data_IF_213006588584
#
_entry.id   IF_213006588584
#
_cell.length_a   1.000
_cell.length_b   1.000
_cell.length_c   1.000
_cell.angle_alpha   90.00
_cell.angle_beta   90.00
_cell.angle_gamma   90.00
#
_symmetry.space_group_name_H-M   'P 1'
#
loop_
_entity.id
_entity.type
_entity.pdbx_description
1 polymer ?
#
# COMPACT_ATOMS: atom_id res chain seq x y z
N UNK A 1 -31.27 -36.71 -27.93
CA UNK A 1 -30.66 -35.40 -27.55
C UNK A 1 -30.63 -34.78 -26.44
N UNK A 2 -29.94 -35.55 -25.61
CA UNK A 2 -29.21 -35.37 -23.84
C UNK A 2 -27.98 -35.39 -23.80
N UNK A 3 -27.00 -34.52 -23.79
CA UNK A 3 -25.57 -34.30 -23.56
C UNK A 3 -25.12 -32.77 -23.16
N UNK A 4 -25.94 -32.32 -22.53
CA UNK A 4 -25.04 -31.13 -21.57
C UNK A 4 -25.09 -31.26 -20.09
N UNK A 5 -24.23 -30.81 -19.33
CA UNK A 5 -24.84 -30.64 -17.92
C UNK A 5 -24.23 -31.30 -16.67
N UNK A 6 -22.92 -32.54 -17.04
CA UNK A 6 -22.17 -32.91 -15.69
C UNK A 6 -21.08 -32.49 -15.41
N UNK A 7 -20.56 -32.19 -16.21
CA UNK A 7 -18.57 -31.31 -16.21
C UNK A 7 -18.45 -30.00 -15.29
N UNK A 8 -19.37 -29.28 -15.55
CA UNK A 8 -19.62 -27.87 -14.93
C UNK A 8 -19.87 -27.78 -13.54
N UNK A 9 -21.23 -28.77 -12.88
CA UNK A 9 -21.00 -28.47 -11.60
C UNK A 9 -20.02 -29.07 -11.00
N UNK A 10 -19.51 -30.24 -11.33
CA UNK A 10 -18.49 -30.58 -10.37
C UNK A 10 -16.88 -29.52 -10.17
N UNK A 11 -16.45 -29.24 -11.22
CA UNK A 11 -15.87 -27.85 -11.40
C UNK A 11 -16.03 -26.98 -10.31
N UNK A 12 -17.21 -26.96 -10.49
CA UNK A 12 -18.25 -25.21 -9.51
C UNK A 12 -17.99 -26.00 -8.17
N UNK A 13 -18.07 -26.70 -7.81
CA UNK A 13 -18.06 -27.36 -6.46
C UNK A 13 -16.81 -27.57 -5.90
N UNK A 14 -15.97 -27.68 -6.86
CA UNK A 14 -14.35 -28.23 -6.36
C UNK A 14 -13.54 -26.73 -5.96
N UNK A 15 -14.18 -25.93 -7.00
CA UNK A 15 -13.43 -24.60 -7.04
C UNK A 15 -13.92 -23.63 -5.44
N UNK A 16 -15.47 -23.85 -5.54
CA UNK A 16 -15.79 -22.94 -4.32
C UNK A 16 -15.43 -23.94 -2.92
N UNK A 17 -15.41 -25.39 -3.02
CA UNK A 17 -14.53 -25.46 -2.08
C UNK A 17 -13.29 -24.92 -1.40
N UNK A 18 -12.48 -25.05 -2.59
CA UNK A 18 -10.96 -24.74 -2.81
C UNK A 18 -10.98 -23.03 -1.94
N UNK A 19 -11.79 -22.49 -2.18
CA UNK A 19 -12.13 -21.40 -2.17
C UNK A 19 -12.71 -21.08 -0.46
N UNK A 20 -13.49 -22.07 0.15
CA UNK A 20 -13.65 -22.32 1.15
C UNK A 20 -12.53 -22.41 2.26
N UNK A 21 -11.74 -23.30 1.39
CA UNK A 21 -11.07 -24.18 2.79
C UNK A 21 -9.34 -22.48 2.59
N UNK A 22 -9.28 -22.14 1.89
CA UNK A 22 -8.19 -20.90 2.01
C UNK A 22 -8.61 -19.35 2.93
N UNK A 23 -10.20 -19.26 2.54
CA UNK A 23 -10.35 -18.57 3.54
C UNK A 23 -10.17 -18.82 4.84
N UNK A 24 -10.63 -20.19 5.17
CA UNK A 24 -10.38 -20.99 6.62
C UNK A 24 -9.06 -20.80 6.84
N UNK A 25 -8.01 -21.02 6.14
CA UNK A 25 -6.42 -21.06 6.56
C UNK A 25 -5.98 -19.47 6.53
N UNK A 26 -6.59 -18.85 6.20
CA UNK A 26 -6.60 -17.21 6.07
C UNK A 26 -7.39 -16.88 7.83
N UNK A 27 -8.31 -16.76 8.10
CA UNK A 27 -8.76 -16.85 9.01
C UNK A 27 -7.65 -17.85 10.71
N UNK A 28 -7.57 -18.98 10.16
CA UNK A 28 -6.75 -19.29 11.07
C UNK A 28 -5.28 -18.88 11.37
N UNK A 29 -5.07 -17.72 10.66
CA UNK A 29 -3.52 -17.35 10.38
C UNK A 29 -3.69 -15.78 11.60
N UNK A 30 -5.00 -15.68 11.77
CA UNK A 30 -5.40 -14.27 12.12
C UNK A 30 -5.58 -14.93 13.88
N UNK A 31 -4.04 -14.88 14.22
CA UNK A 31 -3.72 -15.19 16.38
C UNK A 31 -4.35 -14.00 17.06
N UNK A 32 -4.58 -14.35 18.26
CA UNK A 32 -4.78 -13.28 19.13
C UNK A 32 -3.03 -12.60 19.42
N UNK A 33 -1.93 -13.44 18.95
CA UNK A 33 -0.91 -12.64 19.08
C UNK A 33 -0.52 -12.11 17.73
N UNK A 34 -1.11 -12.30 17.01
CA UNK A 34 -0.53 -11.13 15.31
C UNK A 34 -1.30 -10.07 15.66
N UNK A 35 -2.64 -10.34 16.19
CA UNK A 35 -3.92 -9.27 16.45
C UNK A 35 -2.78 -7.98 17.85
N UNK A 36 -2.20 -8.70 18.60
CA UNK A 36 -1.24 -8.22 19.38
C UNK A 36 -0.27 -6.81 18.94
N UNK A 37 0.15 -7.99 18.16
CA UNK A 37 1.43 -7.74 17.61
C UNK A 37 1.24 -6.41 16.78
N UNK A 38 0.09 -6.43 15.56
CA UNK A 38 -0.52 -5.04 15.02
C UNK A 38 -0.75 -3.82 15.49
N UNK A 39 -1.81 -4.05 16.81
CA UNK A 39 -1.63 -2.92 17.95
C UNK A 39 -0.72 -2.10 18.30
N UNK A 40 0.82 -2.78 18.05
CA UNK A 40 1.98 -2.76 19.20
C UNK A 40 2.66 -1.50 17.67
N UNK A 41 2.74 -2.17 16.57
CA UNK A 41 3.58 -1.48 16.07
C UNK A 41 3.08 -0.34 15.23
N UNK A 42 1.28 -0.42 15.41
CA UNK A 42 0.67 0.45 14.60
C UNK A 42 0.49 1.64 15.15
N UNK A 43 0.71 1.36 16.57
CA UNK A 43 0.07 2.53 17.77
C UNK A 43 1.57 2.90 18.10
N UNK A 44 2.91 2.32 17.82
CA UNK A 44 4.16 3.04 17.90
C UNK A 44 4.66 3.89 16.71
N UNK A 45 3.99 3.34 15.40
CA UNK A 45 3.80 4.28 14.05
C UNK A 45 3.45 5.13 14.41
N UNK A 46 2.10 5.25 14.84
CA UNK A 46 1.29 6.31 15.11
C UNK A 46 1.59 7.52 15.66
N UNK A 47 1.98 7.07 17.02
CA UNK A 47 3.11 7.63 18.44
C UNK A 47 4.17 8.55 17.35
N UNK A 48 4.96 7.97 16.85
CA UNK A 48 6.69 8.46 16.23
C UNK A 48 6.39 9.36 14.89
N UNK A 49 5.12 8.82 14.13
CA UNK A 49 3.98 9.92 12.93
C UNK A 49 3.55 11.32 13.89
N UNK A 50 3.02 10.94 14.60
CA UNK A 50 2.09 12.18 15.12
C UNK A 50 2.98 13.25 16.03
N UNK A 51 3.91 12.66 16.89
CA UNK A 51 4.60 13.35 17.65
C UNK A 51 5.78 14.37 16.59
N UNK A 52 5.89 13.85 15.36
CA UNK A 52 6.73 14.38 14.54
C UNK A 52 5.70 15.64 13.58
N UNK A 53 5.22 14.75 13.26
CA UNK A 53 4.16 16.03 13.02
C UNK A 53 3.47 17.51 13.60
N UNK A 54 3.34 16.96 14.91
CA UNK A 54 3.49 18.33 15.74
C UNK A 54 4.69 19.30 15.82
N UNK A 55 5.66 18.52 16.02
CA UNK A 55 6.78 19.47 15.65
C UNK A 55 7.25 20.05 14.44
N UNK A 56 6.69 19.54 13.27
CA UNK A 56 6.65 20.41 11.85
C UNK A 56 5.80 21.43 12.08
N UNK A 57 4.60 20.74 12.50
CA UNK A 57 3.52 21.84 12.51
C UNK A 57 3.58 23.20 13.35
N UNK A 58 4.34 23.19 14.78
CA UNK A 58 5.23 23.97 15.27
C UNK A 58 5.95 24.54 15.19
N UNK A 59 6.73 24.44 14.36
CA UNK A 59 7.99 24.93 13.50
C UNK A 59 6.97 25.85 12.11
N UNK A 60 5.75 25.39 11.82
CA UNK A 60 5.10 26.51 10.64
C UNK A 60 4.27 27.70 11.47
N UNK A 61 4.20 27.37 12.52
CA UNK A 61 3.33 28.54 13.39
C UNK A 61 3.99 29.22 14.50
N UNK A 62 5.50 28.89 14.74
CA UNK A 62 5.78 29.86 16.05
C UNK A 62 7.50 30.16 15.78
N UNK A 63 8.16 29.28 14.48
CA UNK A 63 9.61 29.72 14.36
C UNK A 63 9.89 31.21 14.35
N UNK A 64 8.89 31.73 14.04
CA UNK A 64 9.27 32.93 13.23
C UNK A 64 10.23 33.12 12.12
N UNK A 65 10.35 32.52 11.52
CA UNK A 65 11.78 31.91 10.59
C UNK A 65 10.56 31.37 9.04
N UNK A 66 9.44 31.28 9.39
CA UNK A 66 8.90 30.38 7.76
C UNK A 66 8.45 31.65 7.08
N UNK A 67 8.89 31.59 5.75
CA UNK A 67 8.92 32.89 4.61
C UNK A 67 7.59 32.24 3.78
N UNK A 68 7.41 33.05 2.64
CA UNK A 68 6.53 32.37 1.71
C UNK A 68 7.10 31.71 0.99
N UNK A 69 8.64 31.38 0.48
CA UNK A 69 8.89 30.89 -0.31
C UNK A 69 8.75 29.06 0.22
N UNK A 70 8.80 29.18 1.84
CA UNK A 70 8.42 27.74 2.16
C UNK A 70 7.37 27.15 2.43
N UNK A 71 6.43 28.12 2.61
CA UNK A 71 4.90 28.07 2.39
C UNK A 71 4.18 27.57 0.53
N UNK A 72 4.68 28.25 0.24
CA UNK A 72 4.96 27.64 -1.74
C UNK A 72 5.27 26.18 -2.02
N UNK A 73 6.46 25.87 -1.25
CA UNK A 73 7.48 25.03 -2.13
C UNK A 73 6.70 23.65 -1.05
N UNK A 74 5.88 23.53 0.36
CA UNK A 74 5.47 22.88 1.14
C UNK A 74 4.51 21.47 0.26
N UNK A 75 3.40 22.28 -0.96
CA UNK A 75 2.42 21.61 -1.66
C UNK A 75 3.58 20.53 -2.48
N UNK A 76 4.71 21.46 -3.26
CA UNK A 76 5.73 20.48 -4.16
C UNK A 76 6.10 19.01 -3.19
N UNK A 77 6.57 19.32 -1.87
CA UNK A 77 6.70 17.90 -1.25
C UNK A 77 5.74 16.92 -0.72
N UNK A 78 4.80 17.52 -0.45
CA UNK A 78 3.33 17.13 -0.48
C UNK A 78 3.44 16.33 -1.81
N UNK A 79 3.11 16.87 -3.00
CA UNK A 79 3.04 16.30 -4.64
C UNK A 79 4.24 14.75 -4.90
N UNK A 80 5.42 14.95 -4.49
CA UNK A 80 6.34 14.49 -4.75
C UNK A 80 5.81 13.08 -4.32
N UNK A 81 6.56 13.17 -2.71
CA UNK A 81 5.94 12.42 -1.42
C UNK A 81 4.73 11.22 -1.76
N UNK A 82 3.87 11.73 -2.86
CA UNK A 82 2.15 11.14 -2.85
C UNK A 82 2.81 10.59 -4.10
N UNK A 83 3.34 10.66 -5.14
CA UNK A 83 3.90 10.24 -6.10
C UNK A 83 4.92 8.38 -5.81
N UNK A 84 5.99 9.31 -5.04
CA UNK A 84 6.40 8.18 -4.55
C UNK A 84 5.34 7.01 -3.80
N UNK A 85 5.01 7.35 -2.58
CA UNK A 85 3.76 6.35 -1.93
C UNK A 85 3.06 5.88 -3.23
N UNK A 86 2.47 6.31 -3.82
CA UNK A 86 1.92 5.26 -5.21
C UNK A 86 2.58 4.78 -6.12
N UNK A 87 3.87 4.89 -6.34
CA UNK A 87 5.15 4.21 -6.95
C UNK A 87 5.58 2.84 -6.18
N UNK A 88 5.83 2.58 -4.43
CA UNK A 88 6.36 1.89 -3.05
C UNK A 88 4.96 1.01 -3.31
N UNK A 89 3.61 1.59 -3.22
CA UNK A 89 2.78 0.82 -2.98
C UNK A 89 2.70 0.17 -4.19
N UNK A 90 3.05 0.39 -5.45
CA UNK A 90 2.75 -0.15 -6.79
C UNK A 90 3.97 -1.61 -7.03
N UNK A 91 5.41 -1.38 -6.67
CA UNK A 91 6.03 -1.94 -6.15
C UNK A 91 6.02 -3.22 -5.77
N UNK A 92 5.65 -2.73 -3.99
CA UNK A 92 5.04 -3.84 -3.49
C UNK A 92 4.02 -4.84 -3.71
N UNK A 93 2.59 -4.71 -4.25
CA UNK A 93 1.55 -5.30 -5.09
C UNK A 93 2.39 -5.87 -6.00
N UNK A 94 2.60 -5.35 -6.90
CA UNK A 94 3.46 -6.26 -7.95
C UNK A 94 4.44 -7.56 -7.83
N UNK A 95 5.49 -6.93 -6.50
CA UNK A 95 5.88 -7.97 -5.73
C UNK A 95 5.41 -8.83 -5.56
N UNK A 96 3.98 -8.88 -4.73
CA UNK A 96 3.11 -10.33 -4.01
C UNK A 96 2.43 -10.75 -4.76
N UNK A 97 2.21 -10.18 -6.19
CA UNK A 97 1.25 -10.55 -7.10
C UNK A 97 1.96 -11.74 -8.17
N UNK A 98 3.37 -11.28 -8.52
CA UNK A 98 4.32 -11.55 -9.29
C UNK A 98 4.95 -12.66 -9.02
N UNK A 99 5.46 -12.78 -7.67
CA UNK A 99 6.71 -13.93 -6.76
C UNK A 99 5.84 -14.45 -5.58
N UNK A 100 6.81 -15.98 -5.91
CA UNK A 100 6.39 -16.28 -4.52
C UNK A 100 5.22 -17.46 -4.71
N UNK A 101 4.98 -17.78 -3.93
CA UNK A 101 3.63 -18.54 -3.27
C UNK A 101 3.32 -18.25 -1.83
N UNK A 102 1.81 -18.85 -1.36
CA UNK A 102 1.86 -18.48 -0.06
C UNK A 102 1.93 -19.00 0.94
N UNK A 103 3.01 -20.30 0.26
CA UNK A 103 3.96 -21.08 1.42
C UNK A 103 5.80 -20.29 1.55
N UNK A 104 5.99 -18.84 0.70
CA UNK A 104 7.18 -17.93 0.84
C UNK A 104 7.08 -17.75 2.31
N UNK A 105 8.65 -18.06 3.08
CA UNK A 105 9.14 -17.73 4.12
C UNK A 105 8.83 -16.42 4.28
N UNK A 106 8.15 -15.62 5.27
CA UNK A 106 7.77 -13.99 5.32
C UNK A 106 6.84 -13.96 5.09
N UNK A 107 6.53 -14.20 3.65
CA UNK A 107 5.85 -13.40 2.59
C UNK A 107 4.70 -14.19 2.05
N UNK A 108 4.24 -15.43 2.51
CA UNK A 108 2.94 -15.94 1.83
C UNK A 108 1.81 -15.69 2.38
N UNK A 109 1.95 -15.20 3.71
CA UNK A 109 0.64 -14.51 3.99
C UNK A 109 0.17 -13.18 3.02
N UNK A 110 0.86 -12.54 2.77
CA UNK A 110 0.74 -11.17 2.18
C UNK A 110 0.57 -11.75 0.43
N UNK A 111 1.44 -12.63 0.21
CA UNK A 111 0.88 -13.09 -1.17
C UNK A 111 -0.20 -13.45 -1.59
N UNK A 112 -0.75 -14.62 -0.62
CA UNK A 112 -1.86 -15.00 -0.48
C UNK A 112 -3.01 -14.25 -0.07
N UNK A 113 -2.76 -13.09 0.27
CA UNK A 113 -3.80 -11.97 0.85
C UNK A 113 -3.99 -11.35 -0.61
N UNK A 114 -3.03 -10.90 -1.36
CA UNK A 114 -2.97 -9.95 -2.11
C UNK A 114 -3.69 -11.07 -3.47
N UNK A 115 -3.32 -11.98 -3.84
CA UNK A 115 -3.58 -12.77 -5.03
C UNK A 115 -4.96 -13.66 -4.41
N UNK A 116 -5.81 -13.55 -3.71
CA UNK A 116 -7.43 -14.21 -2.56
C UNK A 116 -8.05 -12.38 -3.33
N UNK A 117 -7.75 -12.01 -3.84
CA UNK A 117 -8.59 -10.35 -3.85
C UNK A 117 -8.60 -10.30 -5.12
N UNK A 118 -7.34 -11.27 -6.35
CA UNK A 118 -7.77 -11.55 -7.44
C UNK A 118 -9.19 -12.39 -7.40
N UNK A 119 -10.04 -13.20 -6.98
CA UNK A 119 -10.58 -14.08 -6.91
C UNK A 119 -12.00 -13.48 -6.27
N UNK A 120 -11.74 -13.18 -5.23
CA UNK A 120 -12.69 -12.00 -4.06
C UNK A 120 -12.37 -11.17 -4.10
N UNK A 121 -12.62 -10.02 -4.90
CA UNK A 121 -12.64 -8.59 -5.14
C UNK A 121 -12.96 -7.73 -3.17
N UNK A 122 -14.27 -8.09 -3.14
CA UNK A 122 -14.87 -7.53 -1.64
C UNK A 122 -14.15 -8.34 -0.75
N UNK A 123 -13.11 -9.38 -0.67
CA UNK A 123 -12.96 -10.04 0.82
C UNK A 123 -12.58 -8.92 1.73
N UNK A 124 -11.15 -8.35 1.31
CA UNK A 124 -10.55 -7.20 1.85
C UNK A 124 -11.65 -6.27 2.64
N UNK A 125 -12.61 -6.00 2.16
CA UNK A 125 -13.92 -5.19 2.39
C UNK A 125 -14.23 -5.45 3.91
N UNK A 126 -14.13 -6.37 3.94
CA UNK A 126 -14.78 -7.41 5.70
C UNK A 126 -13.95 -7.01 6.70
N UNK A 127 -12.63 -7.03 6.43
CA UNK A 127 -11.56 -6.49 6.97
C UNK A 127 -11.44 -5.31 8.36
N UNK A 128 -11.36 -5.25 9.31
CA UNK A 128 -11.01 -3.82 9.94
C UNK A 128 -10.02 -2.94 9.41
N UNK A 129 -9.94 -2.14 10.50
CA UNK A 129 -8.84 -0.86 9.70
C UNK A 129 -7.62 -1.53 10.58
N UNK A 130 -7.00 -2.16 11.78
CA UNK A 130 -5.87 -2.76 11.98
C UNK A 130 -5.43 -3.66 11.34
N UNK A 131 -6.17 -4.73 11.03
CA UNK A 131 -6.35 -5.89 9.96
C UNK A 131 -5.84 -5.22 8.33
N UNK A 132 -6.40 -4.16 8.02
CA UNK A 132 -6.18 -3.98 6.98
C UNK A 132 -4.92 -3.14 7.02
N UNK A 133 -5.06 -2.19 7.83
CA UNK A 133 -3.45 -1.08 7.20
C UNK A 133 -2.03 -1.74 8.50
N UNK A 134 -2.26 -2.58 10.16
CA UNK A 134 -0.97 -2.44 10.56
C UNK A 134 0.16 -2.90 9.87
N UNK A 135 -0.22 -4.01 8.60
CA UNK A 135 1.16 -4.55 8.78
C UNK A 135 2.03 -3.55 7.53
N UNK A 136 0.95 -2.45 6.76
CA UNK A 136 1.96 -1.12 6.05
C UNK A 136 2.72 -0.55 6.65
N UNK A 137 2.46 -0.33 8.47
CA UNK A 137 3.12 0.75 9.03
C UNK A 137 4.49 -0.13 9.91
N UNK A 138 4.33 -1.31 9.84
CA UNK A 138 5.83 -1.80 10.46
C UNK A 138 7.05 -1.98 9.63
N UNK A 139 7.30 -1.34 8.12
CA UNK A 139 7.91 -0.99 7.73
C UNK A 139 8.56 0.55 7.54
N UNK A 140 7.57 1.29 8.25
CA UNK A 140 7.55 2.57 8.69
C UNK A 140 8.49 3.01 9.63
N UNK A 141 8.17 1.90 10.23
CA UNK A 141 9.20 2.24 12.09
C UNK A 141 10.66 3.06 12.06
N UNK A 142 11.89 2.22 11.14
CA UNK A 142 12.59 2.85 10.44
C UNK A 142 12.61 4.13 10.09
N UNK A 143 12.15 4.33 9.20
CA UNK A 143 12.25 5.50 8.72
C UNK A 143 11.49 6.56 9.62
N UNK A 144 10.67 6.42 10.18
CA UNK A 144 9.99 7.42 11.26
C UNK A 144 11.25 7.53 12.35
N UNK A 145 11.69 6.94 12.79
CA UNK A 145 13.11 6.48 13.75
C UNK A 145 14.13 7.61 13.18
N UNK A 146 14.41 7.29 11.97
CA UNK A 146 15.87 8.41 11.39
C UNK A 146 14.85 9.59 11.06
N UNK A 147 13.99 10.12 11.01
CA UNK A 147 13.22 11.32 10.57
C UNK A 147 13.63 11.64 12.17
N UNK A 148 12.74 11.06 12.97
CA UNK A 148 12.99 11.55 14.62
C UNK A 148 14.58 11.86 14.95
N UNK A 149 15.54 10.92 14.75
CA UNK A 149 17.19 11.12 14.98
C UNK A 149 17.51 12.79 14.48
N UNK A 150 16.88 12.98 13.26
CA UNK A 150 17.57 14.16 12.46
C UNK A 150 16.58 15.28 13.15
N UNK A 151 15.64 15.29 13.58
CA UNK A 151 14.64 16.65 14.57
C UNK A 151 15.03 16.53 15.45
N UNK A 152 16.30 15.73 16.74
CA UNK A 152 16.36 15.76 17.52
C UNK A 152 18.05 16.13 18.07
N UNK A 153 18.69 15.84 16.53
CA UNK A 153 19.81 15.98 16.26
C UNK A 153 20.27 17.07 17.06
N UNK A 154 21.74 17.48 16.72
CA UNK A 154 21.88 19.07 17.75
C UNK A 154 22.06 20.06 16.27
N UNK A 155 20.84 21.30 17.23
CA UNK A 155 20.19 22.29 16.18
C UNK A 155 21.32 23.45 15.71
N UNK A 156 22.19 23.40 15.01
CA UNK A 156 23.48 24.09 14.43
C UNK A 156 22.94 25.48 13.81
N UNK A 157 21.67 25.63 13.17
CA UNK A 157 21.18 26.62 11.78
C UNK A 157 20.20 27.34 12.57
N UNK A 158 19.30 27.41 13.72
CA UNK A 158 17.91 28.05 13.90
C UNK A 158 17.93 27.95 15.63
N UNK A 159 16.96 28.98 15.57
CA UNK A 159 16.30 29.10 17.06
C UNK A 159 15.02 28.49 17.76
N UNK A 160 15.25 27.28 16.94
CA UNK A 160 14.02 26.35 17.67
C UNK A 160 14.67 25.60 18.16
N UNK A 161 13.00 24.40 19.37
CA UNK A 161 13.95 23.55 20.23
C UNK A 161 14.35 22.59 19.35
N UNK A 162 13.94 21.85 18.15
CA UNK A 162 14.15 20.80 17.23
C UNK A 162 15.07 21.45 16.60
N UNK A 163 15.50 20.45 15.63
CA UNK A 163 16.49 20.83 14.12
C UNK A 163 15.93 20.68 13.26
N UNK A 164 15.24 21.90 13.25
CA UNK A 164 14.30 22.10 12.31
C UNK A 164 14.39 23.39 11.49
N UNK A 165 14.69 23.50 10.56
CA UNK A 165 15.02 25.31 9.74
C UNK A 165 14.06 25.01 8.06
N UNK A 166 14.27 26.14 7.87
CA UNK A 166 13.84 26.92 6.41
C UNK A 166 14.84 25.44 5.11
N UNK A 167 15.87 25.21 5.49
CA UNK A 167 16.73 24.01 4.50
C UNK A 167 16.28 22.79 4.77
N UNK A 168 15.69 22.58 6.14
CA UNK A 168 15.37 20.71 5.87
C UNK A 168 13.95 20.73 6.16
N UNK A 169 13.13 21.96 6.49
CA UNK A 169 11.66 21.44 6.77
C UNK A 169 10.76 20.80 5.67
N UNK A 170 11.58 21.15 4.13
CA UNK A 170 10.82 20.25 3.04
C UNK A 170 10.67 19.22 3.12
N UNK A 171 11.46 18.22 3.86
CA UNK A 171 12.05 17.19 4.26
C UNK A 171 11.54 16.36 4.88
N UNK A 172 11.28 16.78 6.13
CA UNK A 172 10.09 16.42 7.11
C UNK A 172 8.46 16.43 6.86
N UNK A 173 8.22 17.58 5.95
CA UNK A 173 6.81 17.51 5.41
C UNK A 173 6.93 16.01 4.15
N UNK A 174 8.06 16.13 3.29
CA UNK A 174 7.69 15.45 2.64
C UNK A 174 7.50 13.88 3.14
N UNK A 175 8.58 13.40 4.52
CA UNK A 175 8.77 11.91 4.87
C UNK A 175 7.25 11.94 5.96
N UNK A 176 6.47 13.00 6.42
CA UNK A 176 5.32 12.72 6.82
C UNK A 176 4.26 12.46 5.90
N UNK A 177 4.50 13.05 4.81
CA UNK A 177 3.22 13.15 3.79
C UNK A 177 3.68 11.61 3.24
N UNK A 178 5.03 11.25 2.83
CA UNK A 178 5.36 10.10 2.43
C UNK A 178 4.40 8.53 2.87
N UNK A 179 4.98 8.76 4.45
CA UNK A 179 4.66 7.66 5.80
C UNK A 179 3.40 7.33 5.57
N UNK A 180 2.51 8.73 5.77
CA UNK A 180 1.07 8.47 6.21
C UNK A 180 0.41 8.08 4.80
N UNK A 181 0.78 8.06 3.46
CA UNK A 181 0.28 7.70 2.26
C UNK A 181 0.50 6.40 1.98
N UNK A 182 1.83 6.14 2.35
CA UNK A 182 1.89 4.45 2.86
C UNK A 182 1.22 3.74 3.50
N UNK A 183 1.05 4.28 5.12
CA UNK A 183 0.19 3.43 5.69
C UNK A 183 -0.90 3.26 5.53
N UNK A 184 -1.86 4.36 4.78
CA UNK A 184 -3.00 3.96 4.51
C UNK A 184 -3.27 3.34 2.75
N UNK A 185 -2.13 2.71 2.50
CA UNK A 185 -2.81 2.55 1.31
C UNK A 185 -3.78 1.45 1.22
N UNK A 186 -3.20 0.38 2.06
CA UNK A 186 -4.18 -0.48 1.75
C UNK A 186 -5.63 -0.14 2.29
N UNK A 187 -5.89 0.47 3.27
CA UNK A 187 -7.19 0.87 3.34
C UNK A 187 -7.61 1.94 2.08
N UNK A 188 -7.23 2.50 1.24
CA UNK A 188 -7.06 2.84 -0.06
C UNK A 188 -7.43 2.25 -0.94
N UNK A 189 -6.80 1.22 -1.18
CA UNK A 189 -7.16 0.07 -2.23
C UNK A 189 -8.46 -0.88 -1.80
N UNK A 190 -8.92 -1.21 -0.30
CA UNK A 190 -9.67 -1.41 -0.06
C UNK A 190 -11.35 -0.38 -0.27
N UNK A 191 -11.51 0.94 0.04
CA UNK A 191 -12.29 1.63 -0.47
C UNK A 191 -12.88 1.55 -1.75
N UNK A 192 -11.41 1.46 -2.83
CA UNK A 192 -11.74 0.89 -4.26
C UNK A 192 -12.66 -0.22 -4.27
N UNK A 193 -12.69 -0.99 -3.54
CA UNK A 193 -13.24 -2.28 -4.13
C UNK A 193 -14.89 -2.46 -3.22
N UNK A 194 -15.35 -1.20 -2.30
CA UNK A 194 -16.14 -1.19 -1.67
C UNK A 194 -17.50 -0.24 -2.55
N UNK A 195 -18.84 -0.64 -2.71
CA UNK A 195 -19.62 -0.48 -3.45
C UNK A 195 -20.36 0.77 -2.55
N UNK A 196 -19.99 1.07 -1.10
CA UNK A 196 -20.45 2.49 -0.75
C UNK A 196 -19.47 2.85 0.50
N UNK A 197 -18.08 3.24 -0.40
CA UNK A 197 -16.58 4.03 0.47
C UNK A 197 -17.61 5.38 1.14
N UNK A 198 -16.65 5.45 2.44
CA UNK A 198 -16.97 6.78 3.18
C UNK A 198 -16.92 7.82 2.46
N UNK A 199 -17.76 9.24 3.43
CA UNK A 199 -18.31 10.27 2.82
C UNK A 199 -16.68 11.34 2.31
N UNK A 200 -15.25 11.02 3.20
CA UNK A 200 -14.55 11.32 3.08
C UNK A 200 -13.60 10.95 2.14
N UNK A 201 -13.64 9.50 2.03
CA UNK A 201 -12.95 8.78 0.85
C UNK A 201 -13.19 9.11 -0.69
N UNK A 202 -15.05 9.07 -0.85
CA UNK A 202 -15.46 9.91 -1.89
C UNK A 202 -15.42 10.85 -2.24
N UNK A 203 -14.98 12.06 -1.46
CA UNK A 203 -14.36 13.49 -1.47
C UNK A 203 -13.10 13.48 -2.09
N UNK A 204 -11.83 12.43 -1.86
CA UNK A 204 -11.05 12.70 -2.12
C UNK A 204 -10.60 11.91 -3.75
N UNK A 205 -10.92 10.93 -3.76
CA UNK A 205 -11.65 10.06 -4.91
C UNK A 205 -12.22 11.29 -6.02
N UNK A 206 -13.46 11.82 -5.78
CA UNK A 206 -13.44 13.07 -6.86
C UNK A 206 -12.78 14.30 -7.22
N UNK A 207 -11.70 14.45 -5.82
CA UNK A 207 -10.53 15.18 -6.25
C UNK A 207 -9.34 14.70 -6.76
N UNK A 208 -9.74 13.32 -7.49
CA UNK A 208 -8.50 12.63 -7.63
C UNK A 208 -7.27 12.15 -6.97
N UNK A 209 -7.02 12.28 -5.59
CA UNK A 209 -6.26 12.54 -4.42
C UNK A 209 -5.64 11.10 -4.33
N UNK A 210 -6.90 10.40 -4.18
CA UNK A 210 -6.71 8.72 -3.96
C UNK A 210 -6.95 7.50 -4.84
N UNK A 211 -7.02 6.50 -4.88
CA UNK A 211 -6.96 5.58 -6.00
C UNK A 211 -8.97 5.78 -5.99
N UNK A 212 -9.24 5.16 -7.35
CA UNK A 212 -10.98 5.22 -7.45
C UNK A 212 -10.80 3.74 -8.22
N UNK A 213 -12.04 3.57 -7.56
CA UNK A 213 -12.61 1.95 -8.36
C UNK A 213 -12.36 1.93 -9.65
N UNK A 214 -12.65 3.08 -10.58
CA UNK A 214 -12.61 3.24 -12.24
C UNK A 214 -11.43 2.61 -12.59
N UNK A 215 -10.11 3.67 -11.41
CA UNK A 215 -8.73 3.49 -12.61
C UNK A 215 -8.07 1.74 -11.67
N UNK A 216 -8.54 1.36 -10.52
CA UNK A 216 -8.31 -0.09 -9.77
C UNK A 216 -8.55 -1.02 -10.83
N UNK A 217 -10.27 -0.73 -11.28
CA UNK A 217 -10.64 -1.88 -12.29
C UNK A 217 -9.91 -2.21 -13.42
N UNK A 218 -8.91 -1.75 -13.83
CA UNK A 218 -8.20 -1.62 -15.17
C UNK A 218 -7.22 -3.00 -14.74
N UNK A 219 -6.35 -2.81 -13.19
CA UNK A 219 -5.41 -4.11 -13.31
C UNK A 219 -6.58 -5.34 -13.05
N UNK A 220 -7.90 -5.63 -12.30
CA UNK A 220 -8.88 -6.32 -12.30
C UNK A 220 -8.72 -6.97 -13.47
N UNK A 221 -8.75 -5.94 -14.70
CA UNK A 221 -9.18 -6.61 -15.91
C UNK A 221 -8.02 -7.45 -16.68
N UNK A 222 -8.22 -9.03 -17.08
CA UNK A 222 -7.45 -9.78 -17.71
C UNK A 222 -6.40 -10.65 -17.25
N UNK A 223 -5.33 -10.40 -16.83
CA UNK A 223 -4.00 -11.17 -16.47
C UNK A 223 -3.44 -10.98 -15.09
N UNK A 224 -4.24 -9.73 -14.45
CA UNK A 224 -3.50 -8.88 -13.45
C UNK A 224 -2.30 -8.29 -13.38
N UNK A 225 -1.29 -8.25 -15.21
CA UNK A 225 -0.38 -7.63 -14.60
C UNK A 225 -0.39 -6.49 -15.14
N UNK A 226 -0.91 -5.21 -14.88
CA UNK A 226 -0.50 -4.14 -15.41
C UNK A 226 -1.33 -3.12 -14.04
N UNK A 227 -0.87 -1.64 -14.19
CA UNK A 227 -1.81 -1.10 -13.42
C UNK A 227 -1.87 -1.06 -11.69
N UNK A 228 -0.45 -1.73 -11.26
CA UNK A 228 -0.30 -1.91 -9.88
C UNK A 228 -0.09 -0.35 -8.78
N UNK A 229 -0.07 0.16 -9.07
CA UNK A 229 -0.29 1.39 -8.06
C UNK A 229 -1.79 1.90 -7.43
N UNK A 230 -1.85 1.60 -6.23
CA UNK A 230 -2.72 0.99 -5.48
C UNK A 230 -3.53 2.69 -4.37
N UNK A 231 -2.16 3.95 -4.53
CA UNK A 231 -2.31 5.05 -3.20
C UNK A 231 -3.29 5.91 -3.94
N UNK A 232 -2.45 6.24 -5.12
CA UNK A 232 -3.62 7.53 -5.83
C UNK A 232 -3.39 6.67 -7.36
N UNK A 233 -2.90 5.73 -8.12
CA UNK A 233 -3.42 5.41 -8.93
C UNK A 233 -2.75 6.41 -10.00
N UNK A 234 -2.01 7.56 -9.47
CA UNK A 234 -1.63 8.61 -11.19
C UNK A 234 -0.27 7.94 -11.67
N UNK A 235 0.55 7.22 -11.35
CA UNK A 235 1.18 5.94 -11.90
C UNK A 235 1.22 5.49 -13.10
N UNK A 236 0.04 4.84 -12.62
CA UNK A 236 -0.57 3.88 -13.65
C UNK A 236 -0.35 4.25 -15.26
N UNK A 237 -0.82 5.22 -15.62
CA UNK A 237 -0.73 5.43 -16.88
C UNK A 237 0.18 5.82 -17.51
N UNK A 238 1.20 6.18 -16.67
CA UNK A 238 2.95 6.38 -16.85
C UNK A 238 3.59 4.96 -17.27
N UNK A 239 3.72 4.44 -16.31
CA UNK A 239 4.03 2.72 -16.11
C UNK A 239 3.49 1.79 -17.20
N UNK A 240 2.73 1.67 -17.25
CA UNK A 240 1.76 0.87 -18.29
C UNK A 240 2.39 1.57 -19.20
N UNK A 241 2.45 2.52 -20.06
CA UNK A 241 2.85 3.12 -21.49
C UNK A 241 4.39 2.55 -22.05
N UNK A 242 5.11 2.76 -20.74
CA UNK A 242 6.40 2.32 -20.57
C UNK A 242 7.08 0.56 -20.52
N UNK A 243 5.27 0.44 -20.28
CA UNK A 243 5.87 -1.43 -20.22
C UNK A 243 6.82 -1.86 -18.83
N UNK A 244 6.73 -0.86 -17.84
CA UNK A 244 7.54 -0.85 -16.88
C UNK A 244 7.84 -2.34 -15.75
N UNK A 245 6.51 -2.77 -15.84
CA UNK A 245 6.24 -4.18 -14.98
C UNK A 245 7.23 -5.22 -15.78
N UNK A 246 6.61 -5.09 -17.16
CA UNK A 246 7.20 -6.50 -18.00
C UNK A 246 8.43 -6.55 -17.79
N UNK A 247 9.27 -5.09 -18.13
CA UNK A 247 10.69 -5.10 -18.53
C UNK A 247 10.93 -5.48 -16.94
N UNK A 248 10.57 -4.92 -15.53
CA UNK A 248 11.18 -4.94 -14.55
C UNK A 248 11.22 -6.75 -14.37
N UNK A 249 9.96 -7.33 -14.74
CA UNK A 249 10.17 -8.95 -14.70
C UNK A 249 11.16 -9.60 -15.49
N UNK A 250 11.52 -8.73 -16.80
CA UNK A 250 12.52 -9.75 -17.46
C UNK A 250 13.79 -9.29 -16.96
N UNK A 251 14.49 -8.33 -16.43
CA UNK A 251 15.17 -8.35 -15.32
C UNK A 251 15.23 -9.04 -13.91
N UNK A 252 14.02 -9.35 -13.62
CA UNK A 252 14.39 -10.49 -12.59
C UNK A 252 14.40 -11.48 -12.73
N UNK A 253 14.16 -12.15 -13.86
CA UNK A 253 14.04 -13.56 -13.86
C UNK A 253 15.34 -13.42 -14.94
N UNK A 254 16.18 -12.49 -15.53
CA UNK A 254 17.84 -12.36 -16.36
C UNK A 254 18.36 -13.00 -15.12
N UNK A 255 18.20 -12.28 -13.72
CA UNK A 255 19.60 -12.23 -12.90
C UNK A 255 18.88 -13.23 -11.89
N UNK A 256 17.84 -14.41 -11.68
CA UNK A 256 17.42 -14.81 -10.96
C UNK A 256 17.34 -16.03 -12.01
N UNK A 257 16.71 -16.46 -12.83
CA UNK A 257 16.06 -17.17 -13.55
C UNK A 257 14.30 -17.92 -12.91
N UNK A 258 13.91 -16.86 -11.81
CA UNK A 258 12.76 -17.12 -11.83
C UNK A 258 11.26 -16.88 -12.52
N UNK A 259 10.40 -16.91 -12.59
CA UNK A 259 9.48 -17.05 -14.09
C UNK A 259 8.25 -16.19 -13.20
N UNK A 260 7.78 -14.80 -13.88
CA UNK A 260 6.87 -14.42 -12.88
C UNK A 260 5.52 -15.00 -13.31
N UNK A 261 4.91 -15.13 -11.62
CA UNK A 261 3.37 -15.67 -12.02
C UNK A 261 3.32 -17.24 -12.35
N UNK A 262 4.64 -17.79 -11.74
CA UNK A 262 4.20 -19.09 -12.43
C UNK A 262 3.65 -20.77 -12.08
N UNK A 263 2.85 -19.75 -11.02
CA UNK A 263 1.95 -20.88 -10.01
C UNK A 263 0.11 -20.36 -9.93
N UNK A 264 0.27 -19.26 -11.00
CA UNK A 264 -1.23 -18.49 -11.10
C UNK A 264 -2.17 -19.65 -11.50
N UNK A 265 -1.84 -20.27 -12.55
CA UNK A 265 -2.81 -21.36 -13.37
C UNK A 265 -3.16 -22.41 -11.77
N UNK A 266 -2.30 -22.63 -11.08
CA UNK A 266 -2.68 -23.51 -10.25
C UNK A 266 -3.57 -22.69 -9.17
N UNK A 267 -2.92 -21.15 -8.66
CA UNK A 267 -3.91 -20.34 -7.59
C UNK A 267 -5.22 -19.96 -8.33
N UNK A 268 -5.20 -19.27 -9.60
CA UNK A 268 -6.10 -18.34 -9.99
C UNK A 268 -7.59 -19.28 -11.46
N UNK A 269 -6.48 -20.43 -11.31
CA UNK A 269 -7.48 -21.58 -12.17
C UNK A 269 -7.51 -20.85 -13.60
N UNK A 270 -6.01 -19.70 -14.40
CA UNK A 270 -5.92 -19.45 -15.32
C UNK A 270 -4.94 -20.20 -16.34
#
# INVERSE_FOLDING_TARGET
MSGVQEGTTGVFEDEFSIRKANAKKLASGYTKQKRFMECCYLSFATYLWFTQFIIVARYFVHSGEVNFAHLAWSPLMVFFAMILADFIGGMAHWGLDTWGTPETVLFGKFIRSFREHHVDQVAMTKHDFIETNADTTLPLIPVLLLQRYFLFSANIHGNYEYNIDNENVGRHVFLLTLTIFIAITNEVHKWSHMAKPPALARFLMRCHLILTPRVHRKHHRGNFDISYCITTGWLNGFLDAINFWRLAESVVTALTGALPRANDQKLLGK
#
